data_IF_676259846283
#
_entry.id   IF_676259846283
#
_cell.length_a   1.000
_cell.length_b   1.000
_cell.length_c   1.000
_cell.angle_alpha   90.00
_cell.angle_beta   90.00
_cell.angle_gamma   90.00
#
_symmetry.space_group_name_H-M   'P 1'
#
loop_
_entity.id
_entity.type
_entity.pdbx_description
1 polymer ?
#
# COMPACT_ATOMS: atom_id res chain seq x y z
N UNK A 1 -30.42 -6.80 -3.53
CA UNK A 1 -29.39 -7.76 -3.16
C UNK A 1 -28.52 -7.93 -4.03
N UNK A 2 -27.21 -7.62 -4.36
CA UNK A 2 -26.51 -8.28 -5.27
C UNK A 2 -25.25 -8.63 -4.42
N UNK A 3 -25.13 -9.99 -4.45
CA UNK A 3 -23.87 -10.80 -4.18
C UNK A 3 -22.57 -10.25 -5.12
N UNK A 4 -21.32 -9.91 -4.19
CA UNK A 4 -20.42 -9.77 -5.36
C UNK A 4 -19.46 -11.04 -5.25
N UNK A 5 -19.71 -11.92 -6.71
CA UNK A 5 -18.22 -13.14 -6.36
C UNK A 5 -17.15 -13.05 -6.17
N UNK A 6 -16.75 -13.58 -4.96
CA UNK A 6 -15.47 -13.54 -4.57
C UNK A 6 -14.62 -14.67 -5.19
N UNK A 7 -14.34 -14.51 -6.49
CA UNK A 7 -13.10 -15.49 -6.76
C UNK A 7 -12.09 -14.76 -6.95
N UNK A 8 -11.15 -14.83 -5.63
CA UNK A 8 -9.65 -14.15 -5.72
C UNK A 8 -8.73 -15.01 -6.00
N UNK A 9 -8.39 -14.76 -7.39
CA UNK A 9 -7.00 -15.64 -7.77
C UNK A 9 -5.97 -14.50 -7.17
N UNK A 10 -5.34 -14.43 -6.33
CA UNK A 10 -4.50 -13.37 -5.64
C UNK A 10 -3.46 -13.20 -6.82
N UNK A 11 -3.41 -11.94 -7.44
CA UNK A 11 -1.90 -11.81 -8.01
C UNK A 11 -0.55 -11.55 -7.34
N UNK A 12 -0.24 -11.88 -7.73
CA UNK A 12 1.69 -11.82 -6.84
C UNK A 12 1.85 -10.57 -6.96
N UNK A 13 1.64 -9.58 -6.03
CA UNK A 13 2.71 -7.97 -6.58
C UNK A 13 4.08 -7.85 -6.94
N UNK A 14 4.18 -7.27 -7.59
CA UNK A 14 5.15 -7.21 -8.60
C UNK A 14 6.41 -6.37 -7.94
N UNK A 15 7.66 -6.58 -8.23
CA UNK A 15 8.50 -5.95 -7.27
C UNK A 15 8.42 -4.34 -7.08
N UNK A 16 8.03 -3.80 -8.40
CA UNK A 16 8.26 -2.70 -8.75
C UNK A 16 6.44 -2.05 -8.65
N UNK A 17 6.09 -0.89 -8.14
CA UNK A 17 4.58 -0.80 -8.49
C UNK A 17 4.74 0.38 -10.41
N UNK A 18 6.01 1.00 -10.44
CA UNK A 18 5.88 1.68 -11.85
C UNK A 18 7.25 1.50 -12.17
N UNK A 19 7.36 1.69 -13.38
CA UNK A 19 8.37 1.59 -14.44
C UNK A 19 8.96 2.90 -15.06
N UNK A 20 9.57 3.77 -15.07
CA UNK A 20 9.58 5.44 -15.59
C UNK A 20 10.59 5.30 -16.72
N UNK A 21 9.89 5.16 -17.61
CA UNK A 21 10.56 5.32 -19.36
C UNK A 21 10.41 6.70 -19.61
N UNK A 22 11.53 7.36 -20.05
CA UNK A 22 11.58 9.17 -20.67
C UNK A 22 13.08 8.91 -20.79
N UNK A 23 13.35 10.04 -21.95
CA UNK A 23 14.71 11.08 -22.37
C UNK A 23 15.08 11.74 -21.02
N UNK A 24 15.90 10.97 -20.74
CA UNK A 24 16.91 11.58 -19.30
C UNK A 24 17.69 13.49 -19.83
N UNK A 25 17.68 13.45 -21.25
CA UNK A 25 17.83 14.92 -21.36
C UNK A 25 16.86 15.95 -21.20
N UNK A 26 15.89 15.46 -21.83
CA UNK A 26 14.67 16.42 -21.82
C UNK A 26 14.09 16.32 -20.21
N UNK A 27 13.74 15.57 -20.08
CA UNK A 27 12.74 15.68 -18.58
C UNK A 27 13.18 15.26 -17.64
N UNK A 28 14.54 14.77 -16.98
CA UNK A 28 15.14 14.28 -15.77
C UNK A 28 15.09 15.13 -14.24
N UNK A 29 15.69 16.33 -14.78
CA UNK A 29 15.90 17.23 -13.94
C UNK A 29 14.05 18.32 -13.21
N UNK A 30 12.84 18.14 -14.63
CA UNK A 30 12.56 18.82 -14.16
C UNK A 30 10.58 17.63 -14.17
N UNK A 31 9.84 17.80 -15.00
CA UNK A 31 8.89 16.77 -14.97
C UNK A 31 8.70 15.12 -14.34
N UNK A 32 10.15 14.83 -15.14
CA UNK A 32 10.61 13.37 -14.90
C UNK A 32 10.81 13.54 -13.43
N UNK A 33 11.70 14.19 -12.69
CA UNK A 33 12.26 14.25 -11.45
C UNK A 33 11.26 14.52 -10.58
N UNK A 34 10.20 15.54 -10.68
CA UNK A 34 8.67 15.80 -10.21
C UNK A 34 7.54 14.98 -10.03
N UNK A 35 7.66 14.06 -11.04
CA UNK A 35 6.95 12.62 -10.84
C UNK A 35 7.27 11.65 -10.12
N UNK A 36 8.67 11.51 -10.21
CA UNK A 36 9.38 10.22 -9.19
C UNK A 36 9.61 10.73 -7.63
N UNK A 37 9.60 11.81 -7.50
CA UNK A 37 9.47 12.65 -6.27
C UNK A 37 8.09 12.23 -5.47
N UNK A 38 7.38 12.63 -6.43
CA UNK A 38 5.91 12.50 -5.96
C UNK A 38 5.07 11.33 -6.08
N UNK A 39 5.46 9.87 -6.70
CA UNK A 39 5.09 8.89 -6.94
C UNK A 39 5.46 8.07 -4.89
N UNK A 40 7.30 8.47 -5.29
CA UNK A 40 7.92 8.14 -3.87
C UNK A 40 7.69 8.63 -2.75
N UNK A 41 6.70 9.87 -2.78
CA UNK A 41 6.61 10.36 -1.23
C UNK A 41 4.84 9.72 -1.47
N UNK A 42 4.16 9.25 -2.25
CA UNK A 42 3.03 8.80 -2.54
C UNK A 42 2.97 7.16 -1.71
N UNK A 43 3.98 6.19 -1.66
CA UNK A 43 5.19 5.31 -1.31
C UNK A 43 4.46 4.26 -2.24
N UNK A 44 5.07 4.93 -3.61
CA UNK A 44 4.65 3.64 -4.67
C UNK A 44 5.83 3.28 -4.91
N UNK A 45 6.51 2.10 -5.32
CA UNK A 45 7.55 1.63 -5.26
C UNK A 45 8.23 2.07 -6.93
N UNK A 46 8.69 2.67 -7.11
CA UNK A 46 8.98 2.88 -8.62
C UNK A 46 10.23 3.07 -8.83
N UNK A 47 10.61 2.03 -9.75
CA UNK A 47 11.96 1.73 -10.69
C UNK A 47 11.96 3.19 -11.54
N UNK A 48 13.05 3.90 -11.62
CA UNK A 48 13.42 5.60 -12.41
C UNK A 48 14.99 4.90 -13.36
N UNK A 49 14.50 4.77 -14.42
CA UNK A 49 15.61 4.51 -15.49
C UNK A 49 16.86 5.46 -15.21
N UNK A 50 18.43 4.92 -15.38
CA UNK A 50 19.15 6.42 -15.34
C UNK A 50 20.27 6.01 -16.09
N UNK A 51 19.72 6.78 -17.48
CA UNK A 51 20.75 6.20 -18.44
C UNK A 51 21.88 7.32 -18.32
N UNK A 52 22.85 7.90 -17.11
CA UNK A 52 24.14 8.28 -16.63
C UNK A 52 24.93 6.65 -17.16
N UNK A 53 24.70 5.69 -17.73
CA UNK A 53 25.78 4.84 -17.83
C UNK A 53 26.14 4.76 -19.43
N UNK A 54 26.34 5.96 -19.91
CA UNK A 54 26.58 5.59 -21.37
C UNK A 54 28.47 5.41 -21.60
N UNK A 55 28.54 4.17 -21.02
CA UNK A 55 29.86 3.64 -21.32
C UNK A 55 30.02 1.91 -20.95
N UNK A 56 30.13 1.89 -21.79
CA UNK A 56 30.21 0.17 -21.80
C UNK A 56 29.47 -1.09 -20.97
N UNK A 57 29.02 -1.90 -21.86
CA UNK A 57 28.64 -3.25 -21.01
C UNK A 57 27.12 -3.73 -20.31
N UNK A 58 26.30 -3.88 -21.33
CA UNK A 58 25.27 -5.24 -20.57
C UNK A 58 24.26 -4.84 -19.65
N UNK A 59 23.83 -3.67 -19.93
CA UNK A 59 22.58 -3.09 -19.18
C UNK A 59 21.17 -4.12 -19.42
N UNK A 60 21.18 -3.53 -20.56
CA UNK A 60 20.01 -4.59 -21.13
C UNK A 60 18.97 -5.45 -20.04
N UNK A 61 19.40 -6.20 -19.98
CA UNK A 61 19.23 -7.68 -18.73
C UNK A 61 18.55 -6.74 -17.27
N UNK A 62 19.04 -6.19 -17.38
CA UNK A 62 18.46 -5.57 -15.65
C UNK A 62 17.51 -4.67 -15.93
N UNK A 63 17.27 -4.22 -16.70
CA UNK A 63 16.22 -3.30 -17.67
C UNK A 63 15.19 -3.97 -17.95
N UNK A 64 15.19 -5.07 -18.78
CA UNK A 64 14.30 -6.05 -19.08
C UNK A 64 13.78 -6.65 -17.85
N UNK A 65 14.51 -6.98 -16.64
CA UNK A 65 14.10 -7.48 -15.91
C UNK A 65 13.50 -6.61 -15.10
N UNK A 66 13.62 -5.30 -14.90
CA UNK A 66 12.79 -4.37 -13.66
C UNK A 66 11.02 -3.88 -14.65
N UNK A 67 11.60 -3.89 -16.12
CA UNK A 67 10.15 -3.99 -16.75
C UNK A 67 8.89 -5.46 -16.58
N UNK A 68 9.59 -6.35 -16.36
CA UNK A 68 9.12 -7.57 -16.25
C UNK A 68 8.44 -7.73 -14.72
N UNK A 69 9.14 -7.21 -13.80
CA UNK A 69 9.03 -7.10 -12.38
C UNK A 69 8.57 -5.72 -11.57
N UNK A 70 7.46 -4.69 -13.09
CA UNK A 70 6.70 -3.73 -12.70
C UNK A 70 5.62 -4.09 -12.97
N UNK A 71 4.71 -3.16 -12.17
CA UNK A 71 2.89 -3.13 -12.61
C UNK A 71 2.50 -2.89 -13.50
N UNK A 72 2.79 -1.61 -14.02
CA UNK A 72 3.10 -0.81 -14.89
C UNK A 72 4.09 -0.23 -15.83
N UNK A 73 4.51 0.24 -16.94
CA UNK A 73 4.93 1.20 -17.34
C UNK A 73 4.37 2.68 -17.29
N UNK A 74 4.81 3.98 -16.79
CA UNK A 74 4.73 4.81 -17.58
C UNK A 74 5.72 5.68 -18.47
N UNK A 75 5.14 6.14 -19.37
CA UNK A 75 6.93 6.70 -20.28
C UNK A 75 6.17 7.57 -20.97
N UNK A 76 7.37 8.86 -20.39
CA UNK A 76 7.21 10.46 -20.92
C UNK A 76 7.44 10.15 -22.48
N UNK A 77 6.80 10.86 -23.42
CA UNK A 77 7.33 10.77 -24.66
C UNK A 77 7.39 12.68 -24.36
N UNK A 78 8.09 12.64 -24.78
CA UNK A 78 9.29 14.40 -24.97
C UNK A 78 9.42 14.63 -26.42
N UNK A 79 9.71 15.65 -26.97
CA UNK A 79 10.01 16.30 -28.50
C UNK A 79 11.03 15.24 -29.13
N UNK A 80 12.32 14.74 -27.79
CA UNK A 80 13.41 14.56 -28.75
C UNK A 80 13.75 12.44 -28.01
N UNK A 81 12.64 11.95 -27.46
CA UNK A 81 12.43 11.03 -26.87
C UNK A 81 12.82 9.92 -27.96
N UNK A 82 12.55 9.91 -29.21
CA UNK A 82 12.52 8.86 -30.54
C UNK A 82 14.17 9.03 -30.73
N UNK A 83 14.69 10.05 -30.16
CA UNK A 83 16.48 9.76 -30.87
C UNK A 83 17.45 9.31 -29.76
N UNK A 84 16.79 8.62 -28.73
CA UNK A 84 17.78 7.53 -28.03
C UNK A 84 17.09 6.44 -28.42
N UNK A 85 17.96 5.45 -29.11
CA UNK A 85 17.44 4.21 -29.39
C UNK A 85 17.01 3.18 -28.04
N UNK A 86 18.19 4.34 -27.00
CA UNK A 86 17.92 3.25 -26.07
C UNK A 86 16.05 3.09 -25.40
N UNK A 87 16.21 4.57 -25.28
CA UNK A 87 14.44 4.52 -25.11
C UNK A 87 13.84 3.97 -26.24
N UNK A 88 13.80 3.71 -27.33
CA UNK A 88 12.89 2.62 -28.31
C UNK A 88 13.33 1.58 -28.01
N UNK A 89 14.08 1.03 -27.59
CA UNK A 89 14.49 -0.36 -27.19
C UNK A 89 13.87 -0.57 -25.99
N UNK A 90 13.60 -0.07 -24.75
CA UNK A 90 12.54 0.17 -23.72
C UNK A 90 11.11 0.08 -23.73
N UNK A 91 10.60 0.83 -25.06
CA UNK A 91 9.21 0.94 -25.99
C UNK A 91 9.02 -0.37 -26.06
N UNK A 92 9.95 -1.27 -26.75
CA UNK A 92 9.52 -2.41 -27.98
C UNK A 92 9.47 -3.37 -26.59
N UNK A 93 10.22 -3.64 -25.37
CA UNK A 93 10.22 -4.18 -24.74
C UNK A 93 8.82 -3.93 -23.76
N UNK A 94 8.38 -3.09 -23.37
CA UNK A 94 7.27 -2.67 -22.61
C UNK A 94 6.25 -3.23 -23.53
N UNK A 95 6.11 -3.20 -25.13
CA UNK A 95 4.86 -3.52 -25.92
C UNK A 95 4.79 -5.18 -25.95
N UNK A 96 6.06 -5.80 -25.85
CA UNK A 96 5.82 -6.94 -25.69
C UNK A 96 5.11 -7.46 -24.66
N UNK A 97 5.82 -7.09 -23.66
CA UNK A 97 5.55 -7.08 -22.10
C UNK A 97 4.10 -7.18 -21.85
N UNK A 98 3.50 -5.79 -22.34
CA UNK A 98 2.28 -5.81 -22.71
C UNK A 98 0.89 -6.52 -23.49
N UNK A 99 1.66 -7.29 -24.16
CA UNK A 99 0.77 -7.80 -25.18
C UNK A 99 1.01 -9.17 -24.97
N UNK A 100 2.17 -10.13 -24.32
CA UNK A 100 2.60 -11.30 -23.60
C UNK A 100 1.73 -11.60 -22.26
N UNK A 101 1.89 -10.59 -21.53
CA UNK A 101 1.78 -10.42 -19.80
C UNK A 101 0.58 -9.69 -19.24
N UNK A 102 0.10 -8.98 -20.29
CA UNK A 102 -1.11 -8.22 -19.69
C UNK A 102 -0.21 -6.47 -18.83
N UNK A 103 1.11 -6.73 -18.90
CA UNK A 103 1.22 -5.30 -18.30
C UNK A 103 0.89 -4.16 -18.98
N UNK A 104 0.56 -3.18 -17.85
CA UNK A 104 0.10 -1.77 -17.56
C UNK A 104 0.68 -0.46 -18.77
N UNK A 105 0.09 -0.06 -19.74
CA UNK A 105 1.18 1.28 -20.18
C UNK A 105 0.23 2.54 -19.91
N UNK A 106 1.27 3.59 -20.02
CA UNK A 106 0.35 4.76 -19.17
C UNK A 106 0.87 5.89 -20.02
N UNK A 107 0.75 6.20 -21.01
CA UNK A 107 1.66 7.38 -21.70
C UNK A 107 1.30 8.36 -21.25
N UNK A 108 2.16 9.31 -21.02
CA UNK A 108 2.37 10.96 -21.24
C UNK A 108 3.01 11.85 -22.13
N UNK A 109 2.27 12.67 -23.03
CA UNK A 109 2.46 13.25 -23.63
C UNK A 109 3.00 14.89 -23.93
N UNK A 110 4.55 14.54 -23.27
CA UNK A 110 4.94 16.00 -22.25
C UNK A 110 5.38 16.67 -23.56
N UNK A 111 4.98 17.93 -24.20
CA UNK A 111 5.10 19.32 -25.27
C UNK A 111 4.63 18.56 -26.16
N UNK A 112 4.27 17.07 -26.56
CA UNK A 112 3.97 16.88 -27.91
C UNK A 112 2.93 16.29 -28.34
N UNK A 113 2.50 16.22 -29.84
CA UNK A 113 1.39 16.06 -29.92
C UNK A 113 1.12 14.03 -30.49
N UNK A 114 0.32 13.61 -29.98
CA UNK A 114 0.38 11.63 -29.83
C UNK A 114 0.39 11.56 -31.35
N UNK A 115 -0.18 12.14 -32.07
CA UNK A 115 -0.55 12.15 -33.98
C UNK A 115 0.95 12.18 -33.73
N UNK A 116 1.66 13.05 -34.36
CA UNK A 116 3.31 13.19 -34.56
C UNK A 116 4.44 11.60 -34.26
N UNK A 117 3.76 11.17 -32.40
CA UNK A 117 4.10 9.44 -32.47
C UNK A 117 3.76 9.14 -33.45
N UNK A 118 2.36 8.84 -33.66
CA UNK A 118 1.32 7.85 -34.07
C UNK A 118 1.89 7.98 -35.74
N UNK A 119 1.63 8.78 -36.54
CA UNK A 119 1.95 8.97 -37.92
C UNK A 119 3.84 9.18 -38.33
N UNK A 120 4.52 9.11 -36.89
CA UNK A 120 5.96 8.83 -37.24
C UNK A 120 6.39 10.25 -37.82
N UNK A 121 5.59 11.64 -38.11
CA UNK A 121 6.32 12.65 -38.56
C UNK A 121 6.78 13.62 -37.66
N UNK A 122 7.64 14.88 -38.09
CA UNK A 122 8.48 16.13 -37.86
C UNK A 122 9.38 15.29 -37.19
N UNK A 123 10.18 15.66 -35.76
CA UNK A 123 11.03 15.14 -34.98
C UNK A 123 10.72 13.65 -34.80
N UNK A 124 9.70 12.93 -34.99
CA UNK A 124 10.21 11.29 -35.13
C UNK A 124 10.00 10.83 -36.31
N UNK A 125 10.28 11.70 -37.80
CA UNK A 125 10.92 11.38 -39.04
C UNK A 125 12.39 11.39 -39.35
N UNK A 126 12.64 12.69 -38.16
CA UNK A 126 14.13 12.55 -38.37
C UNK A 126 14.83 11.65 -37.32
N UNK A 127 14.41 11.44 -36.16
CA UNK A 127 14.74 10.35 -35.83
C UNK A 127 15.01 8.99 -36.24
N UNK A 128 13.84 8.70 -36.77
CA UNK A 128 14.43 7.32 -37.52
C UNK A 128 15.20 7.64 -38.50
N UNK A 129 14.96 8.47 -39.48
CA UNK A 129 16.14 8.36 -40.50
C UNK A 129 17.77 8.47 -40.03
N UNK A 130 17.91 8.60 -38.69
CA UNK A 130 19.30 8.74 -38.14
C UNK A 130 19.47 7.15 -37.71
N UNK A 131 18.64 6.67 -37.22
CA UNK A 131 18.46 5.63 -36.80
C UNK A 131 18.69 4.47 -37.61
N UNK A 132 17.92 4.37 -39.23
CA UNK A 132 18.22 3.52 -39.90
C UNK A 132 19.43 4.04 -41.20
N UNK A 133 20.23 5.38 -40.81
CA UNK A 133 21.51 5.70 -41.19
C UNK A 133 22.66 4.66 -40.15
N UNK A 134 22.56 4.53 -38.76
CA UNK A 134 22.97 3.99 -37.80
C UNK A 134 22.65 2.68 -38.03
N UNK A 135 21.78 1.90 -38.09
CA UNK A 135 21.81 0.37 -38.16
C UNK A 135 21.14 -0.10 -39.63
N UNK A 136 22.01 0.47 -40.49
CA UNK A 136 21.28 -0.15 -42.02
C UNK A 136 21.55 -1.94 -42.20
N UNK A 137 22.07 -2.29 -41.63
CA UNK A 137 21.44 -3.93 -41.68
C UNK A 137 20.76 -4.59 -40.83
N UNK A 138 20.07 -3.61 -39.84
CA UNK A 138 19.01 -4.36 -39.04
C UNK A 138 17.94 -3.75 -38.71
N UNK A 139 17.19 -3.62 -40.38
CA UNK A 139 15.89 -3.30 -40.85
C UNK A 139 14.65 -4.05 -39.53
N UNK A 140 14.87 -5.22 -39.03
CA UNK A 140 13.81 -5.85 -38.33
C UNK A 140 13.32 -4.84 -36.76
N UNK A 141 14.73 -4.47 -36.45
CA UNK A 141 15.04 -3.46 -35.07
C UNK A 141 14.19 -2.14 -35.28
N UNK A 142 14.68 -1.12 -36.80
CA UNK A 142 13.98 0.02 -36.78
C UNK A 142 12.43 -0.57 -36.71
N UNK A 143 11.77 -1.28 -37.97
CA UNK A 143 10.66 -1.60 -37.78
C UNK A 143 9.91 -2.22 -36.60
N UNK A 144 10.68 -3.02 -35.52
CA UNK A 144 10.72 -2.97 -34.01
C UNK A 144 9.78 -1.83 -33.15
N UNK A 145 10.64 -1.11 -33.71
CA UNK A 145 10.86 0.21 -32.91
C UNK A 145 9.74 1.29 -33.41
N UNK A 146 9.23 1.10 -34.78
CA UNK A 146 8.21 2.21 -35.27
C UNK A 146 6.76 1.94 -34.69
N UNK A 147 6.57 0.18 -34.99
CA UNK A 147 5.73 -0.29 -34.47
C UNK A 147 5.40 -0.17 -32.98
N UNK A 148 6.29 -0.33 -32.49
CA UNK A 148 6.38 -0.18 -30.46
C UNK A 148 5.34 0.86 -30.61
N UNK A 149 6.16 2.30 -30.67
CA UNK A 149 5.58 3.63 -30.72
C UNK A 149 4.02 3.60 -31.63
N UNK A 150 3.71 3.67 -32.48
CA UNK A 150 2.77 3.86 -33.63
C UNK A 150 1.80 3.22 -32.38
N UNK A 151 2.05 1.46 -31.47
CA UNK A 151 0.82 1.15 -30.76
C UNK A 151 0.78 1.66 -29.47
N UNK A 152 2.10 1.97 -28.57
CA UNK A 152 1.84 3.29 -27.44
C UNK A 152 1.17 4.53 -27.77
N UNK A 153 1.30 5.37 -29.23
CA UNK A 153 0.36 6.57 -29.35
C UNK A 153 -0.70 6.28 -29.79
N UNK A 154 -1.00 4.97 -29.78
CA UNK A 154 -3.08 4.81 -29.72
C UNK A 154 -3.29 5.00 -28.15
N UNK A 155 -2.49 4.55 -26.99
CA UNK A 155 -3.12 3.97 -26.20
C UNK A 155 -3.70 6.21 -25.71
N UNK A 156 -4.65 6.01 -24.88
CA UNK A 156 -5.02 7.10 -24.29
C UNK A 156 -4.05 7.32 -23.40
N UNK A 157 -3.90 8.39 -22.77
CA UNK A 157 -2.57 9.16 -22.36
C UNK A 157 -3.06 10.50 -21.34
N UNK A 158 -2.52 11.22 -20.94
CA UNK A 158 -2.58 11.98 -20.41
C UNK A 158 -1.24 13.35 -21.22
N UNK A 159 -2.31 14.52 -21.37
CA UNK A 159 -1.59 15.60 -22.46
C UNK A 159 -0.95 16.62 -21.67
N UNK A 160 0.14 16.83 -21.35
CA UNK A 160 0.85 18.18 -21.06
C UNK A 160 1.56 18.89 -21.57
N UNK A 161 0.78 20.24 -21.93
CA UNK A 161 1.39 21.52 -23.08
C UNK A 161 1.03 22.90 -21.99
N UNK A 162 1.90 23.44 -21.65
CA UNK A 162 2.22 24.32 -21.06
C UNK A 162 1.18 25.04 -20.03
N UNK A 163 1.00 23.48 -18.75
CA UNK A 163 0.18 23.45 -18.07
C UNK A 163 0.62 23.61 -16.67
N UNK A 164 -0.27 23.77 -15.32
CA UNK A 164 0.46 23.49 -14.10
C UNK A 164 0.95 22.42 -13.86
N UNK A 165 2.48 22.53 -13.95
CA UNK A 165 2.56 20.70 -13.30
C UNK A 165 2.26 20.05 -12.86
N UNK A 166 2.72 20.59 -11.38
CA UNK A 166 2.01 19.94 -10.03
C UNK A 166 0.79 19.50 -9.68
N UNK A 167 0.01 20.53 -10.62
CA UNK A 167 -1.51 19.87 -10.11
C UNK A 167 -1.52 18.33 -10.84
N UNK A 168 -0.91 18.50 -12.48
CA UNK A 168 -0.73 17.57 -13.17
C UNK A 168 -0.08 16.13 -12.65
N UNK A 169 1.09 16.80 -12.13
CA UNK A 169 1.78 15.53 -11.65
C UNK A 169 0.74 14.33 -10.31
N UNK A 170 -0.17 15.22 -9.14
CA UNK A 170 -0.96 15.02 -8.46
C UNK A 170 -1.91 14.09 -9.35
N UNK A 171 -2.67 14.25 -10.14
CA UNK A 171 -3.39 13.91 -11.01
C UNK A 171 -3.01 12.32 -11.28
N UNK A 172 -1.96 12.11 -11.87
CA UNK A 172 -1.10 11.07 -12.55
C UNK A 172 -1.16 10.29 -11.17
N UNK A 173 -0.97 10.39 -10.15
CA UNK A 173 -0.54 9.68 -8.71
C UNK A 173 -1.53 9.54 -8.45
N UNK A 174 -2.41 10.24 -8.54
CA UNK A 174 -3.74 9.52 -7.91
C UNK A 174 -4.18 8.26 -8.37
N UNK A 175 -4.58 8.38 -10.39
CA UNK A 175 -4.86 8.17 -10.74
C UNK A 175 -4.09 6.24 -10.74
N UNK A 176 -2.70 6.22 -10.95
CA UNK A 176 -1.68 5.24 -10.80
C UNK A 176 -2.53 4.85 -9.03
N UNK A 177 -2.22 5.44 -8.16
CA UNK A 177 -2.56 4.98 -6.56
C UNK A 177 -3.86 4.01 -6.53
N UNK A 178 -4.88 4.73 -7.50
CA UNK A 178 -6.28 4.50 -7.34
C UNK A 178 -6.22 2.67 -8.20
N UNK A 179 -5.68 2.80 -9.37
CA UNK A 179 -5.75 1.18 -9.91
C UNK A 179 -4.71 0.44 -9.34
N UNK A 180 -3.85 1.04 -8.92
CA UNK A 180 -2.90 -0.12 -7.76
C UNK A 180 -3.73 -1.12 -6.56
N UNK A 181 -4.98 0.19 -6.09
CA UNK A 181 -5.58 -0.47 -4.88
C UNK A 181 -6.54 -1.29 -5.38
N UNK A 182 -7.30 -1.20 -6.92
CA UNK A 182 -8.24 -2.01 -7.76
C UNK A 182 -7.28 -3.46 -8.09
N UNK A 183 -6.15 -3.30 -8.41
CA UNK A 183 -5.52 -4.29 -8.97
C UNK A 183 -5.03 -5.36 -7.80
N UNK A 184 -4.57 -4.71 -6.86
CA UNK A 184 -3.97 -5.45 -5.58
C UNK A 184 -4.82 -4.97 -4.48
N UNK A 185 -6.08 -5.20 -4.21
CA UNK A 185 -6.84 -4.65 -3.02
C UNK A 185 -6.00 -5.69 -2.08
N UNK A 186 -6.31 -4.78 -0.90
CA UNK A 186 -5.30 -5.18 0.10
C UNK A 186 -6.31 -6.56 0.97
N UNK A 187 -6.18 -7.60 0.33
CA UNK A 187 -6.86 -8.90 0.75
C UNK A 187 -5.19 -9.42 1.18
N UNK A 188 -4.47 -8.87 2.19
CA UNK A 188 -3.83 -9.84 2.67
C UNK A 188 -4.03 -10.81 3.30
N UNK A 189 -3.61 -11.85 2.59
CA UNK A 189 -4.35 -13.79 3.18
C UNK A 189 -4.09 -13.71 4.38
N UNK A 190 -2.84 -13.08 5.22
CA UNK A 190 -2.42 -12.94 6.47
C UNK A 190 -4.10 -12.18 7.49
N UNK A 191 -4.29 -11.06 6.79
CA UNK A 191 -5.67 -10.68 7.78
C UNK A 191 -6.95 -11.28 7.86
N UNK A 192 -7.02 -11.89 9.06
CA UNK A 192 -7.90 -13.23 8.90
C UNK A 192 -9.34 -12.42 9.78
N UNK A 193 -10.32 -12.46 9.90
CA UNK A 193 -11.97 -11.76 10.37
C UNK A 193 -11.43 -10.03 10.19
N UNK A 194 -11.27 -9.74 9.79
CA UNK A 194 -11.13 -8.08 9.40
C UNK A 194 -11.88 -7.56 8.54
N UNK A 195 -12.60 -7.85 7.95
CA UNK A 195 -13.72 -7.49 6.88
C UNK A 195 -14.78 -6.77 7.58
N UNK A 196 -15.54 -6.89 8.80
CA UNK A 196 -16.62 -6.56 9.67
C UNK A 196 -16.04 -5.70 10.26
N UNK A 197 -15.07 -5.74 11.22
CA UNK A 197 -14.73 -5.31 11.81
C UNK A 197 -14.27 -3.88 10.89
N UNK A 198 -13.57 -3.45 9.47
CA UNK A 198 -13.19 -2.55 9.18
C UNK A 198 -14.54 -1.86 8.27
N UNK A 199 -15.62 -2.62 7.50
CA UNK A 199 -17.12 -1.94 7.68
C UNK A 199 -17.72 -1.47 8.52
N UNK A 200 -17.68 -1.72 9.81
CA UNK A 200 -18.18 -0.96 10.73
C UNK A 200 -17.15 0.28 11.17
N UNK A 201 -16.20 0.39 11.33
CA UNK A 201 -15.35 1.57 11.07
C UNK A 201 -15.74 2.41 10.41
N UNK A 202 -15.45 1.91 8.61
CA UNK A 202 -15.87 2.63 7.53
C UNK A 202 -16.85 3.52 7.96
N UNK A 203 -18.31 2.85 8.24
CA UNK A 203 -19.50 3.49 8.62
C UNK A 203 -19.39 4.48 9.60
N UNK A 204 -18.51 4.35 11.16
CA UNK A 204 -18.39 5.52 11.75
C UNK A 204 -17.73 6.84 11.47
N UNK A 205 -16.32 6.49 10.41
CA UNK A 205 -15.70 7.40 9.75
C UNK A 205 -16.95 8.76 8.84
N UNK A 206 -17.67 7.82 8.44
CA UNK A 206 -18.27 8.64 7.64
C UNK A 206 -18.26 9.69 6.53
N UNK A 207 -17.15 9.20 6.04
CA UNK A 207 -16.52 9.66 4.59
C UNK A 207 -17.54 10.39 3.90
N UNK A 208 -16.99 11.53 3.70
CA UNK A 208 -17.43 12.87 2.47
C UNK A 208 -18.79 13.48 3.30
N UNK A 209 -18.74 13.69 4.35
CA UNK A 209 -19.49 14.65 4.99
C UNK A 209 -18.01 15.49 5.21
N UNK A 210 -19.43 16.97 5.37
CA UNK A 210 -18.51 18.56 5.23
C UNK A 210 -17.57 18.77 6.65
N UNK A 211 -17.92 17.74 8.08
CA UNK A 211 -17.60 17.85 8.81
C UNK A 211 -16.08 17.45 9.19
N UNK A 212 -15.74 18.20 10.54
CA UNK A 212 -14.15 17.38 11.22
C UNK A 212 -14.86 16.16 12.17
N UNK A 213 -14.31 14.83 11.69
CA UNK A 213 -15.11 13.58 13.25
C UNK A 213 -13.16 13.19 13.20
N UNK A 214 -13.72 12.95 14.64
CA UNK A 214 -12.62 12.55 15.55
C UNK A 214 -13.02 11.33 16.21
N UNK A 215 -12.16 10.13 15.55
CA UNK A 215 -13.27 8.49 16.18
C UNK A 215 -11.75 7.72 16.40
N UNK A 216 -11.97 7.41 17.85
CA UNK A 216 -11.06 6.52 18.62
C UNK A 216 -11.82 4.81 18.61
N UNK A 217 -10.54 4.41 18.25
CA UNK A 217 -10.11 2.76 18.40
C UNK A 217 -10.13 2.22 19.89
N UNK A 218 -10.63 1.92 20.87
CA UNK A 218 -10.44 1.28 22.05
C UNK A 218 -10.01 -0.17 21.89
N UNK A 219 -9.53 -0.56 22.95
CA UNK A 219 -9.32 -2.28 23.18
C UNK A 219 -7.88 -2.50 23.97
N UNK A 220 -8.36 -3.73 24.39
CA UNK A 220 -6.73 -4.17 24.84
C UNK A 220 -5.73 -4.33 23.77
N UNK A 221 -4.92 -4.13 24.21
CA UNK A 221 -3.33 -4.67 23.91
C UNK A 221 -3.78 -6.43 22.35
N UNK A 222 -2.91 -5.84 21.52
CA UNK A 222 -2.69 -7.06 20.43
C UNK A 222 -4.15 -7.79 20.17
N UNK A 223 -5.53 -6.73 20.16
CA UNK A 223 -6.99 -6.76 19.73
C UNK A 223 -6.43 -6.07 17.97
N UNK A 224 -5.46 -5.92 17.31
CA UNK A 224 -5.63 -5.36 16.40
C UNK A 224 -5.91 -3.77 15.90
N UNK A 225 -5.98 -3.07 16.95
CA UNK A 225 -6.74 -1.76 16.74
C UNK A 225 -5.63 -1.10 15.53
N UNK A 226 -4.67 -1.03 15.64
CA UNK A 226 -3.08 -0.46 15.04
C UNK A 226 -3.10 -0.99 13.36
N UNK A 227 -3.64 -2.40 13.20
CA UNK A 227 -4.13 -3.03 12.01
C UNK A 227 -4.74 -1.92 11.36
N UNK A 228 -5.94 -2.21 12.01
CA UNK A 228 -6.95 -1.86 11.01
C UNK A 228 -7.15 -0.51 10.88
N UNK A 229 -6.50 0.37 11.94
CA UNK A 229 -6.54 2.00 11.67
C UNK A 229 -5.44 2.21 10.19
N UNK A 230 -4.63 1.17 10.15
CA UNK A 230 -3.59 1.11 9.33
C UNK A 230 -4.11 0.57 7.80
N UNK A 231 -4.76 -0.32 8.01
CA UNK A 231 -5.63 -0.40 6.73
C UNK A 231 -6.92 0.13 6.44
N UNK A 232 -7.33 0.85 6.81
CA UNK A 232 -8.48 1.99 6.68
C UNK A 232 -7.84 3.03 6.00
N UNK A 233 -6.32 3.21 6.64
CA UNK A 233 -5.53 4.30 6.07
C UNK A 233 -5.13 3.80 4.50
N UNK A 234 -4.87 2.58 4.08
CA UNK A 234 -4.43 2.06 2.62
C UNK A 234 -5.46 1.98 2.10
N UNK A 235 -6.90 2.01 2.19
CA UNK A 235 -7.86 2.33 1.39
C UNK A 235 -8.36 3.27 1.31
N UNK A 236 -8.58 4.22 1.85
CA UNK A 236 -9.15 5.62 1.81
C UNK A 236 -8.31 6.13 0.72
N UNK A 237 -8.73 6.76 -0.33
CA UNK A 237 -7.78 7.24 -1.59
C UNK A 237 -7.65 8.43 -0.96
N UNK A 238 -6.32 8.84 -1.91
CA UNK A 238 -5.12 9.93 -1.35
C UNK A 238 -5.76 11.19 -1.50
N UNK A 239 -6.83 11.73 -0.94
CA UNK A 239 -6.89 12.99 -0.74
C UNK A 239 -6.12 13.21 0.77
N UNK A 240 -5.16 13.49 0.73
CA UNK A 240 -4.04 14.48 1.54
C UNK A 240 -3.44 13.79 2.97
N UNK A 241 -2.46 12.74 3.07
CA UNK A 241 -2.61 12.63 4.38
C UNK A 241 -0.71 12.47 4.42
N UNK A 242 -0.45 12.43 6.40
CA UNK A 242 0.79 12.31 6.83
C UNK A 242 0.31 11.13 7.89
N UNK A 243 1.36 10.31 8.50
CA UNK A 243 1.39 9.13 9.28
C UNK A 243 1.96 10.04 10.44
N UNK A 244 1.17 10.29 11.79
CA UNK A 244 2.52 11.36 12.96
C UNK A 244 2.42 10.18 13.64
N UNK A 245 3.35 10.09 14.36
CA UNK A 245 3.98 9.37 15.70
C UNK A 245 3.70 10.66 16.16
N UNK A 246 3.55 10.40 17.90
CA UNK A 246 3.03 11.20 18.78
C UNK A 246 4.46 12.12 19.20
N UNK A 247 5.61 11.21 18.53
CA UNK A 247 7.43 11.92 18.51
C UNK A 247 7.60 13.17 17.55
N UNK A 248 6.32 13.45 16.43
CA UNK A 248 7.07 14.01 15.50
C UNK A 248 6.02 15.04 14.91
N UNK A 249 4.56 15.26 15.57
CA UNK A 249 3.44 16.01 15.25
C UNK A 249 4.21 17.57 15.65
N UNK A 250 4.80 18.52 16.56
CA UNK A 250 4.87 19.27 17.41
C UNK A 250 5.21 20.31 16.32
N UNK A 251 5.92 20.22 15.38
CA UNK A 251 6.47 21.23 14.19
C UNK A 251 5.82 21.44 13.04
N UNK A 252 4.29 20.90 12.70
CA UNK A 252 4.16 21.08 11.38
C UNK A 252 2.70 20.98 11.38
N UNK A 253 1.95 20.76 12.27
CA UNK A 253 0.51 20.66 12.38
C UNK A 253 -0.44 21.68 12.41
N UNK A 254 0.43 22.93 12.65
CA UNK A 254 -0.94 24.04 13.05
C UNK A 254 -0.76 24.96 11.78
N UNK A 255 0.18 24.86 10.82
CA UNK A 255 0.05 25.79 9.40
C UNK A 255 -0.29 25.11 8.23
N UNK A 256 -0.74 23.43 8.07
CA UNK A 256 -1.19 23.35 7.16
C UNK A 256 -2.65 21.76 7.44
N UNK A 257 -3.07 22.23 8.49
CA UNK A 257 -4.18 21.52 8.23
C UNK A 257 -5.76 22.32 8.42
N UNK A 258 -5.33 23.29 8.61
CA UNK A 258 -6.56 24.46 8.45
C UNK A 258 -7.20 24.48 7.17
N UNK A 259 -6.03 24.27 5.66
CA UNK A 259 -6.26 24.58 4.09
C UNK A 259 -6.75 23.70 3.69
N UNK A 260 -6.29 21.93 4.15
CA UNK A 260 -6.37 20.85 3.39
C UNK A 260 -7.24 19.53 4.26
N UNK A 261 -8.18 18.78 3.71
CA UNK A 261 -9.56 17.91 4.18
C UNK A 261 -7.66 16.74 4.59
N UNK A 262 -8.14 16.17 5.67
CA UNK A 262 -6.69 15.09 5.76
C UNK A 262 -7.61 13.87 6.45
N UNK A 263 -6.81 13.03 6.57
CA UNK A 263 -6.96 12.13 7.57
C UNK A 263 -5.91 11.51 8.86
N UNK A 264 -5.73 11.71 9.76
CA UNK A 264 -4.94 11.81 10.66
C UNK A 264 -5.25 10.22 11.17
N UNK A 265 -4.21 9.77 11.47
CA UNK A 265 -4.25 8.30 12.67
C UNK A 265 -2.81 8.66 13.48
N UNK A 266 -3.60 8.98 14.90
CA UNK A 266 -2.53 8.83 15.92
C UNK A 266 -2.68 7.16 16.86
N UNK A 267 -1.60 6.83 16.83
CA UNK A 267 -1.19 5.44 17.11
C UNK A 267 -1.16 5.46 18.77
N UNK A 268 -1.49 4.33 19.70
CA UNK A 268 -1.31 3.94 20.80
C UNK A 268 -1.37 5.42 22.08
N UNK A 269 -2.26 5.91 21.57
CA UNK A 269 -1.99 7.10 22.51
C UNK A 269 -2.56 7.10 23.93
N UNK A 270 -2.17 7.31 24.85
CA UNK A 270 -1.56 6.69 26.21
C UNK A 270 -1.85 8.32 27.12
N UNK A 271 -1.68 9.12 26.86
CA UNK A 271 -2.11 10.64 27.62
C UNK A 271 -2.87 11.48 27.22
N UNK A 272 -3.61 12.15 27.94
CA UNK A 272 -4.80 13.47 27.19
C UNK A 272 -3.65 14.61 27.23
N UNK A 273 -2.62 14.77 27.14
CA UNK A 273 -1.94 15.49 27.31
C UNK A 273 -1.23 15.73 25.76
N UNK A 274 -0.93 14.31 25.27
CA UNK A 274 -0.54 14.25 23.37
C UNK A 274 -1.33 14.41 23.13
N UNK A 275 -2.74 14.43 23.12
CA UNK A 275 -3.93 14.43 22.20
C UNK A 275 -4.62 15.42 22.17
N UNK A 276 -4.59 16.35 23.22
CA UNK A 276 -4.18 17.94 23.19
C UNK A 276 -3.68 18.50 22.65
N UNK A 277 -2.33 18.45 22.58
CA UNK A 277 -0.97 18.67 21.63
C UNK A 277 -1.33 18.65 20.35
N UNK A 278 -1.69 17.37 19.72
CA UNK A 278 -1.26 16.62 18.48
C UNK A 278 -2.68 16.93 17.57
N UNK A 279 -3.90 16.76 18.74
CA UNK A 279 -4.91 17.15 17.99
C UNK A 279 -5.63 18.39 17.83
N UNK A 280 -5.25 19.33 19.17
CA UNK A 280 -5.78 20.64 19.48
C UNK A 280 -7.16 20.74 19.41
N UNK A 281 -7.94 21.64 18.86
CA UNK A 281 -8.90 21.96 18.62
C UNK A 281 -9.53 21.53 17.45
N UNK A 282 -10.62 21.00 17.18
CA UNK A 282 -11.05 20.71 15.97
C UNK A 282 -11.25 21.95 14.77
N UNK A 283 -11.13 23.38 15.08
CA UNK A 283 -10.98 24.66 14.64
C UNK A 283 -10.16 24.53 13.48
N UNK A 284 -8.66 23.23 13.95
CA UNK A 284 -6.96 23.34 13.54
C UNK A 284 -7.57 22.50 12.57
N UNK A 285 -8.13 21.70 11.75
CA UNK A 285 -9.01 21.28 10.75
C UNK A 285 -9.84 21.43 10.03
N UNK A 286 -9.60 21.79 8.36
CA UNK A 286 -10.74 21.94 7.36
C UNK A 286 -11.82 20.97 7.50
N UNK A 287 -12.88 21.19 6.78
CA UNK A 287 -13.87 20.39 6.91
C UNK A 287 -13.85 19.64 6.34
N UNK A 288 -14.55 18.29 5.87
CA UNK A 288 -14.18 16.70 5.94
C UNK A 288 -12.77 16.03 6.12
N UNK A 289 -12.09 16.85 7.09
CA UNK A 289 -11.13 15.99 7.67
C UNK A 289 -11.70 14.68 8.64
N UNK A 290 -11.03 14.01 8.85
CA UNK A 290 -11.26 12.93 9.37
C UNK A 290 -10.17 12.34 10.37
N UNK A 291 -10.07 12.08 11.45
CA UNK A 291 -8.92 11.81 12.77
C UNK A 291 -9.38 10.50 13.06
N UNK A 292 -8.24 9.70 13.53
CA UNK A 292 -8.51 8.35 14.11
C UNK A 292 -7.22 8.55 15.25
N UNK A 293 -7.92 7.75 16.29
CA UNK A 293 -6.50 7.46 17.65
C UNK A 293 -7.06 6.51 18.12
N UNK A 294 -6.10 5.50 17.97
CA UNK A 294 -5.72 4.28 18.89
C UNK A 294 -5.57 4.29 19.95
N UNK A 295 -6.00 3.66 21.00
CA UNK A 295 -6.05 3.45 22.83
C UNK A 295 -6.35 2.31 23.82
N UNK A 296 -5.57 2.16 24.69
CA UNK A 296 -6.33 1.35 25.50
C UNK A 296 -7.16 2.19 26.54
N UNK A 297 -6.84 3.34 26.96
CA UNK A 297 -7.68 3.80 27.53
C UNK A 297 -8.96 4.59 26.88
N UNK A 298 -10.23 4.14 27.41
CA UNK A 298 -11.33 4.52 27.13
C UNK A 298 -12.13 6.16 28.07
N UNK A 299 -11.46 6.39 28.99
CA UNK A 299 -11.33 7.46 29.53
C UNK A 299 -10.98 8.68 28.98
N UNK A 300 -9.58 8.77 28.50
CA UNK A 300 -8.80 9.46 27.63
C UNK A 300 -9.78 10.02 26.61
N UNK A 301 -10.07 8.92 25.49
CA UNK A 301 -11.34 9.25 24.60
C UNK A 301 -12.43 10.16 24.97
N UNK A 302 -13.10 9.67 26.22
CA UNK A 302 -14.14 10.43 27.01
C UNK A 302 -13.76 12.07 27.35
N UNK A 303 -12.76 11.92 27.94
CA UNK A 303 -12.51 13.34 28.56
C UNK A 303 -11.80 14.11 27.68
N UNK A 304 -11.72 13.79 26.47
CA UNK A 304 -11.07 14.63 25.27
C UNK A 304 -12.36 15.16 24.19
N UNK A 305 -13.72 14.42 24.36
CA UNK A 305 -14.35 14.29 23.25
C UNK A 305 -14.95 14.21 21.88
N UNK A 306 -14.37 13.25 21.89
CA UNK A 306 -14.35 12.46 20.32
C UNK A 306 -15.72 12.15 19.83
N UNK A 307 -16.19 11.97 18.90
CA UNK A 307 -17.67 11.95 17.91
C UNK A 307 -17.79 10.53 18.10
N UNK A 308 -17.27 9.44 18.18
CA UNK A 308 -17.19 8.14 18.32
C UNK A 308 -16.55 6.85 18.51
N UNK A 309 -16.50 6.15 19.66
CA UNK A 309 -15.65 5.35 19.82
C UNK A 309 -15.81 3.99 19.31
N UNK A 310 -15.01 3.30 18.39
CA UNK A 310 -15.12 1.70 18.14
C UNK A 310 -14.32 0.95 18.80
N UNK A 311 -14.69 -0.10 19.04
CA UNK A 311 -14.29 -0.86 19.90
C UNK A 311 -14.13 -2.32 19.56
N UNK A 312 -12.43 -2.50 18.60
CA UNK A 312 -13.07 -4.08 17.88
C UNK A 312 -13.13 -4.92 18.74
N UNK A 313 -13.85 -6.36 18.65
CA UNK A 313 -13.62 -7.57 19.18
C UNK A 313 -13.16 -8.69 18.98
N UNK A 314 -12.71 -9.46 19.80
CA UNK A 314 -11.93 -10.85 19.47
C UNK A 314 -12.28 -11.61 18.12
N UNK A 315 -11.37 -12.03 18.12
CA UNK A 315 -11.95 -13.22 16.94
C UNK A 315 -12.72 -14.71 16.85
N UNK A 316 -13.24 -14.51 16.13
CA UNK A 316 -14.36 -16.04 16.71
C UNK A 316 -13.97 -16.90 16.54
N UNK A 317 -14.26 -18.26 17.05
CA UNK A 317 -13.33 -19.52 16.93
C UNK A 317 -12.69 -20.09 15.30
N UNK A 318 -13.36 -19.88 14.57
CA UNK A 318 -13.40 -19.76 12.94
C UNK A 318 -12.13 -19.36 12.67
N UNK A 319 -12.54 -18.07 12.40
CA UNK A 319 -11.59 -16.98 12.29
C UNK A 319 -10.07 -16.78 13.41
N UNK A 320 -9.64 -17.57 14.35
CA UNK A 320 -8.81 -17.68 15.66
C UNK A 320 -8.24 -19.06 14.65
N UNK A 321 -9.16 -19.99 14.98
CA UNK A 321 -8.34 -21.07 14.57
C UNK A 321 -7.81 -21.03 12.85
N UNK A 322 -8.02 -20.46 12.32
CA UNK A 322 -7.72 -20.02 11.06
C UNK A 322 -6.28 -19.20 10.67
N UNK A 323 -6.44 -18.11 11.68
CA UNK A 323 -5.53 -17.41 12.08
C UNK A 323 -4.10 -18.03 12.62
N UNK A 324 -4.39 -18.95 13.52
CA UNK A 324 -2.89 -19.46 13.83
C UNK A 324 -2.83 -20.92 13.44
N UNK A 325 -3.67 -21.56 12.68
CA UNK A 325 -3.06 -22.36 11.16
C UNK A 325 -2.27 -21.59 10.15
N UNK A 326 -2.53 -20.62 9.98
CA UNK A 326 -1.88 -20.02 8.84
C UNK A 326 -0.33 -19.43 9.94
N UNK A 327 -0.43 -19.30 11.06
CA UNK A 327 1.05 -19.31 11.65
C UNK A 327 2.29 -20.02 12.24
N UNK A 328 1.12 -20.97 12.02
CA UNK A 328 2.00 -22.50 13.08
C UNK A 328 2.42 -23.58 11.52
N UNK A 329 1.48 -23.28 10.56
CA UNK A 329 1.58 -24.27 8.89
C UNK A 329 1.72 -23.66 7.94
N UNK A 330 2.52 -22.23 7.60
CA UNK A 330 2.84 -21.88 6.70
C UNK A 330 1.91 -22.07 5.50
N UNK A 331 0.02 -22.50 5.94
CA UNK A 331 -0.40 -22.67 4.80
C UNK A 331 -0.91 -24.46 4.38
N UNK A 332 -0.18 -24.75 4.77
CA UNK A 332 -0.18 -26.59 4.79
C UNK A 332 -1.02 -26.88 5.42
N UNK A 333 -1.68 -28.26 4.69
CA UNK A 333 -3.48 -28.56 4.82
C UNK A 333 -3.19 -29.65 5.96
N UNK A 334 -3.57 -29.05 7.15
CA UNK A 334 -3.46 -30.30 8.44
C UNK A 334 -4.36 -31.07 8.63
N UNK A 335 -4.32 -32.61 9.17
CA UNK A 335 -5.20 -33.75 9.35
C UNK A 335 -6.24 -33.49 10.18
N UNK A 336 -7.42 -33.98 9.94
CA UNK A 336 -8.64 -33.39 10.68
C UNK A 336 -9.04 -34.27 11.75
N UNK A 337 -7.68 -34.93 12.45
CA UNK A 337 -7.47 -35.30 13.97
C UNK A 337 -6.73 -34.39 14.57
N UNK A 338 -5.75 -33.56 14.39
CA UNK A 338 -4.70 -32.96 14.76
C UNK A 338 -5.29 -31.56 15.44
N UNK A 339 -6.33 -31.53 14.07
CA UNK A 339 -7.24 -30.12 14.09
C UNK A 339 -8.52 -29.68 15.65
N UNK A 340 -9.23 -31.24 15.97
CA UNK A 340 -9.80 -31.25 17.54
C UNK A 340 -8.77 -30.80 18.73
N UNK A 341 -7.89 -31.41 18.68
CA UNK A 341 -7.21 -31.01 19.97
C UNK A 341 -6.55 -29.69 19.68
N UNK A 342 -6.11 -29.21 18.87
CA UNK A 342 -5.76 -28.20 18.65
C UNK A 342 -6.46 -27.11 18.80
N UNK A 343 -7.99 -27.28 18.62
CA UNK A 343 -8.93 -26.32 18.84
C UNK A 343 -9.19 -25.92 20.45
N UNK A 344 -8.77 -26.95 21.01
CA UNK A 344 -8.93 -26.66 22.19
C UNK A 344 -7.89 -25.97 23.05
N UNK A 345 -6.53 -25.99 22.37
CA UNK A 345 -5.62 -25.12 22.86
C UNK A 345 -5.23 -23.86 22.58
N UNK A 346 -5.87 -23.84 20.83
CA UNK A 346 -6.35 -22.37 20.34
C UNK A 346 -7.07 -21.38 21.19
N UNK A 347 -7.80 -21.88 22.22
CA UNK A 347 -8.97 -21.22 22.91
C UNK A 347 -7.99 -20.16 24.44
N UNK A 348 -7.13 -21.02 24.55
CA UNK A 348 -6.19 -19.77 25.73
C UNK A 348 -5.79 -18.83 25.28
N UNK A 349 -5.46 -18.74 23.70
CA UNK A 349 -5.33 -17.61 23.00
C UNK A 349 -6.61 -16.29 22.91
N UNK A 350 -7.75 -16.91 23.31
CA UNK A 350 -8.77 -15.96 23.91
C UNK A 350 -9.39 -14.90 22.50
N UNK A 351 -8.92 -15.40 21.25
CA UNK A 351 -9.53 -15.24 20.14
C UNK A 351 -8.63 -13.40 19.83
N UNK A 352 -7.55 -13.16 20.68
CA UNK A 352 -6.82 -12.23 20.58
C UNK A 352 -5.89 -12.48 19.49
N UNK A 353 -6.15 -11.56 18.97
CA UNK A 353 -4.69 -11.63 16.93
C UNK A 353 -3.81 -12.05 17.66
N UNK A 354 -2.65 -10.94 18.03
CA UNK A 354 -1.61 -11.32 18.47
C UNK A 354 -1.26 -12.74 19.13
N UNK A 355 -2.09 -13.24 20.09
CA UNK A 355 -1.98 -14.13 20.94
C UNK A 355 -1.67 -15.25 20.13
N UNK A 356 -2.45 -15.24 19.12
CA UNK A 356 -2.69 -16.52 18.28
C UNK A 356 -1.09 -16.60 17.11
N UNK A 357 -0.94 -15.21 16.98
CA UNK A 357 0.21 -15.01 16.22
C UNK A 357 1.25 -15.94 16.71
N UNK A 358 1.58 -15.59 17.90
CA UNK A 358 2.76 -16.10 19.05
C UNK A 358 2.77 -17.30 19.43
N UNK A 359 1.61 -17.91 19.60
CA UNK A 359 1.21 -19.21 19.62
C UNK A 359 1.33 -20.05 18.40
N UNK A 360 1.20 -19.35 17.59
CA UNK A 360 1.12 -20.08 16.24
C UNK A 360 2.68 -20.50 15.77
N UNK A 361 3.16 -19.47 15.31
CA UNK A 361 4.66 -19.16 15.55
C UNK A 361 5.34 -19.73 16.26
N UNK A 362 4.88 -19.96 17.76
CA UNK A 362 6.27 -21.03 18.75
C UNK A 362 5.93 -22.14 18.39
N UNK A 363 4.78 -23.09 17.76
CA UNK A 363 4.38 -23.99 17.52
C UNK A 363 4.64 -24.07 15.82
N UNK A 364 4.92 -23.62 15.17
CA UNK A 364 5.55 -23.89 14.18
C UNK A 364 6.98 -24.62 13.41
N UNK A 365 6.77 -25.99 12.83
CA UNK A 365 7.75 -26.55 12.75
C UNK A 365 8.09 -28.06 13.64
N UNK A 366 7.04 -27.78 14.99
CA UNK A 366 7.45 -28.75 15.89
C UNK A 366 6.53 -30.26 15.10
N UNK A 367 6.75 -31.24 16.01
CA UNK A 367 5.90 -32.44 15.80
C UNK A 367 4.64 -32.38 16.98
N UNK A 368 3.55 -33.13 16.65
CA UNK A 368 2.26 -33.42 17.32
C UNK A 368 2.82 -33.85 18.81
N UNK A 369 4.02 -34.45 18.94
CA UNK A 369 4.50 -35.10 20.87
C UNK A 369 4.97 -33.37 21.35
N UNK A 370 6.10 -32.99 20.49
CA UNK A 370 6.81 -31.48 21.14
C UNK A 370 5.73 -30.72 21.08
N UNK A 371 4.37 -30.21 20.28
CA UNK A 371 3.42 -29.65 20.72
C UNK A 371 2.64 -29.54 21.96
N UNK A 372 2.36 -30.90 22.37
CA UNK A 372 1.73 -31.12 23.51
C UNK A 372 2.12 -31.07 24.87
N UNK A 373 3.80 -31.34 24.69
CA UNK A 373 4.93 -30.85 25.64
C UNK A 373 5.43 -29.49 26.14
N UNK A 374 4.54 -28.34 24.93
CA UNK A 374 5.01 -27.30 24.96
C UNK A 374 4.12 -26.55 25.40
N UNK A 375 2.95 -26.92 25.30
CA UNK A 375 1.71 -26.61 26.18
C UNK A 375 1.60 -26.81 27.34
N UNK A 376 1.53 -28.42 27.46
CA UNK A 376 2.03 -28.73 28.95
C UNK A 376 2.79 -27.59 29.55
N UNK A 377 3.95 -27.20 29.47
CA UNK A 377 4.90 -26.64 30.05
C UNK A 377 4.37 -25.37 29.67
N UNK A 378 3.16 -24.55 28.40
CA UNK A 378 2.78 -23.29 28.98
C UNK A 378 1.34 -23.23 30.18
N UNK A 379 1.00 -24.43 30.31
CA UNK A 379 0.11 -24.92 31.24
C UNK A 379 0.55 -24.82 32.55
N UNK A 380 2.27 -25.65 33.19
CA UNK A 380 2.64 -25.94 33.99
C UNK A 380 3.31 -24.93 34.60
N UNK A 381 4.45 -24.02 33.63
CA UNK A 381 5.24 -23.61 34.12
C UNK A 381 4.76 -21.80 33.87
N UNK A 382 5.44 -20.82 34.63
CA UNK A 382 4.94 -19.71 34.38
C UNK A 382 5.97 -19.25 33.82
N UNK A 383 5.57 -19.67 32.00
CA UNK A 383 6.96 -19.19 31.12
C UNK A 383 6.82 -17.89 30.82
N UNK A 384 7.44 -16.28 31.35
CA UNK A 384 7.55 -15.50 31.74
C UNK A 384 7.10 -14.44 30.80
N UNK A 385 8.01 -15.15 29.34
CA UNK A 385 7.97 -14.53 28.47
C UNK A 385 6.95 -14.21 27.80
N UNK A 386 5.66 -15.81 26.83
CA UNK A 386 5.01 -16.11 26.45
C UNK A 386 3.67 -15.83 27.39
N UNK A 387 3.74 -15.83 28.48
CA UNK A 387 2.37 -15.15 29.51
C UNK A 387 2.78 -13.86 29.89
N UNK A 388 3.60 -13.05 29.67
CA UNK A 388 4.12 -11.32 30.01
C UNK A 388 3.18 -10.95 28.42
N UNK A 389 3.69 -12.08 27.47
CA UNK A 389 3.00 -11.29 25.96
C UNK A 389 1.95 -11.74 25.92
N UNK A 390 1.16 -12.85 26.61
CA UNK A 390 -0.34 -12.92 26.40
C UNK A 390 -1.13 -12.17 27.72
N UNK A 391 -0.02 -12.10 28.78
CA UNK A 391 -0.84 -11.27 29.63
C UNK A 391 -0.84 -9.59 29.82
N UNK A 392 -0.32 -8.93 28.54
CA UNK A 392 0.18 -7.34 28.37
C UNK A 392 -1.26 -7.44 27.49
N UNK A 393 -1.34 -8.79 26.99
CA UNK A 393 -3.02 -8.56 25.87
C UNK A 393 -4.26 -9.28 26.73
N UNK A 394 -3.86 -9.54 27.71
CA UNK A 394 -4.98 -9.91 28.69
C UNK A 394 -5.46 -8.97 30.04
N UNK A 395 -4.74 -8.36 30.54
CA UNK A 395 -4.76 -7.02 31.70
C UNK A 395 -5.19 -6.12 31.80
N UNK A 396 -6.19 -6.26 30.20
CA UNK A 396 -6.97 -4.99 29.91
C UNK A 396 -8.55 -5.39 30.68
N UNK A 397 -8.35 -6.20 31.67
CA UNK A 397 -9.77 -6.79 32.50
C UNK A 397 -9.93 -6.67 33.54
N UNK A 398 -8.52 -6.35 34.29
CA UNK A 398 -8.44 -6.02 35.98
C UNK A 398 -9.10 -4.31 36.59
N UNK A 399 -10.02 -3.96 35.99
CA UNK A 399 -10.43 -2.86 36.83
C UNK A 399 -12.15 -2.90 37.24
N UNK A 400 -12.65 -3.71 37.19
CA UNK A 400 -14.01 -3.75 38.13
C UNK A 400 -14.14 -4.64 38.99
N UNK A 401 -13.11 -5.78 39.66
CA UNK A 401 -13.21 -6.47 40.65
C UNK A 401 -12.58 -6.44 42.23
N UNK A 402 -11.90 -5.18 42.18
CA UNK A 402 -11.19 -4.71 43.24
C UNK A 402 -12.04 -3.96 44.42
N UNK A 403 -13.42 -3.88 43.75
CA UNK A 403 -14.62 -3.45 44.83
C UNK A 403 -15.75 -4.29 45.49
N UNK A 404 -16.05 -5.46 45.69
CA UNK A 404 -16.49 -5.83 46.16
C UNK A 404 -15.83 -6.74 47.49
N UNK A 405 -16.33 -6.92 48.69
CA UNK A 405 -15.76 -7.56 49.81
C UNK A 405 -14.31 -7.64 50.22
#
# INVERSE_FOLDING_TARGET
>A
MLSLPLTSSSISRKKYDVFLSFRGEDTRKNFTGHLYEALKSSGIVTFRDDPKLEAGEEIAPELCKAIQQSWCSVIIFSKTYAFSGWCLEELAEIVQQKNANGHKVFPIFYDVDPSDLRNQKEKVEEAFAKHEERYKEDKDKIQKWRNALAEVAKIKGWHLHNGNEPEFVGDIVKKISAKLCQTYPIVRDELVGISLPLEELYSKINIGEDDVRIIGICGMSGIGKTTLAKLLFQILPNECFNFFNVHEGNAIISRRLSSEKVLVVLDDVDNLQHLKYLVGRRDWFSLGSRIIVTTRDEHLLRSYRIDDVYKPTTLNPNDALRLFNLKAFDGDTMSKYDFIELSEHVRYAGGLPLALEVLGSFLCGKDIVQWRRAIERIKEDSNKEILNTLRISLDGLEEKEKNIS
#
